data_IF_437805500164
#
_entry.id   IF_437805500164
#
_cell.length_a   1.000
_cell.length_b   1.000
_cell.length_c   1.000
_cell.angle_alpha   90.00
_cell.angle_beta   90.00
_cell.angle_gamma   90.00
#
_symmetry.space_group_name_H-M   'P 1'
#
loop_
_entity.id
_entity.type
_entity.pdbx_description
1 polymer ?
#
# COMPACT_ATOMS: atom_id res chain seq x y z
N UNK A 1 3.18 -15.95 -5.47
CA UNK A 1 3.98 -14.22 -5.42
C UNK A 1 5.08 -15.16 -4.33
N UNK A 2 6.51 -15.40 -4.67
CA UNK A 2 7.39 -15.26 -3.50
C UNK A 2 8.64 -14.26 -3.06
N UNK A 3 9.06 -13.94 -2.54
CA UNK A 3 10.17 -13.06 -2.45
C UNK A 3 11.30 -13.53 -1.29
N UNK A 4 12.28 -13.46 -1.76
CA UNK A 4 13.35 -13.64 -0.67
C UNK A 4 14.30 -12.15 -0.29
N UNK A 5 14.30 -11.93 0.81
CA UNK A 5 14.89 -10.59 1.41
C UNK A 5 16.20 -10.65 2.10
N UNK A 6 16.99 -10.08 1.61
CA UNK A 6 18.29 -9.92 2.50
C UNK A 6 17.79 -8.58 2.92
N UNK A 7 17.83 -8.78 4.43
CA UNK A 7 17.97 -7.93 5.58
C UNK A 7 18.89 -6.71 5.55
N UNK A 8 18.62 -6.06 5.13
CA UNK A 8 19.90 -4.68 5.49
C UNK A 8 19.86 -3.33 6.57
N UNK A 9 18.45 -3.47 7.21
CA UNK A 9 17.26 -2.75 7.91
C UNK A 9 16.67 -3.23 8.50
N UNK A 10 16.03 -3.51 9.57
CA UNK A 10 14.20 -3.96 10.26
C UNK A 10 14.43 -4.98 10.85
N UNK A 11 15.27 -5.81 11.20
CA UNK A 11 15.63 -6.67 11.91
C UNK A 11 15.21 -8.41 10.57
N UNK A 12 15.59 -9.59 11.50
CA UNK A 12 15.08 -10.74 10.54
C UNK A 12 13.96 -11.25 11.30
N UNK A 13 12.76 -10.81 11.69
CA UNK A 13 11.52 -11.37 12.16
C UNK A 13 10.62 -11.73 10.85
N UNK A 14 9.84 -13.01 10.71
CA UNK A 14 8.89 -12.93 9.78
C UNK A 14 7.58 -11.66 9.51
N UNK A 15 7.54 -10.57 10.20
CA UNK A 15 6.69 -10.21 10.09
C UNK A 15 7.66 -9.01 8.95
N UNK A 16 8.75 -8.69 8.84
CA UNK A 16 9.47 -7.95 7.91
C UNK A 16 9.70 -9.15 6.47
N UNK A 17 9.25 -10.15 6.49
CA UNK A 17 9.31 -10.89 4.98
C UNK A 17 8.17 -10.54 3.93
N UNK A 18 8.25 -9.95 3.10
CA UNK A 18 7.53 -9.90 1.96
C UNK A 18 6.87 -11.05 1.46
N UNK A 19 5.78 -11.01 0.85
CA UNK A 19 4.93 -9.89 0.41
C UNK A 19 4.53 -9.60 1.65
N UNK A 20 4.41 -8.10 1.40
CA UNK A 20 3.14 -7.36 1.97
C UNK A 20 1.71 -7.52 1.35
N UNK A 21 0.51 -7.66 2.53
CA UNK A 21 -0.56 -7.76 1.36
C UNK A 21 -1.70 -6.77 2.53
N UNK A 22 -2.29 -5.78 1.78
CA UNK A 22 -3.29 -4.91 2.05
C UNK A 22 -4.68 -5.35 1.53
N UNK A 23 -5.50 -6.01 2.71
CA UNK A 23 -6.53 -6.84 2.84
C UNK A 23 -7.86 -5.55 2.30
N UNK A 24 -8.98 -5.98 1.41
CA UNK A 24 -10.00 -5.36 1.39
C UNK A 24 -11.47 -6.30 1.32
N UNK A 25 -12.32 -5.86 1.53
CA UNK A 25 -13.93 -6.53 1.55
C UNK A 25 -13.85 -6.61 0.07
N UNK A 26 -13.42 -5.66 -0.69
CA UNK A 26 -13.64 -5.35 -2.44
C UNK A 26 -13.02 -6.11 -3.07
N UNK A 27 -12.86 -7.34 -3.88
CA UNK A 27 -11.85 -7.67 -4.29
C UNK A 27 -10.87 -7.33 -5.06
N UNK A 28 -11.41 -5.77 -6.15
CA UNK A 28 -10.32 -5.31 -6.77
C UNK A 28 -10.00 -3.84 -6.10
N UNK A 29 -9.54 -3.95 -4.57
CA UNK A 29 -8.86 -2.93 -3.70
C UNK A 29 -7.92 -3.99 -3.18
N UNK A 30 -7.34 -5.28 -3.51
CA UNK A 30 -6.70 -6.20 -2.96
C UNK A 30 -5.54 -6.16 -3.04
N UNK A 31 -4.12 -5.51 -2.61
CA UNK A 31 -3.02 -5.18 -2.90
C UNK A 31 -1.82 -6.22 -2.21
N UNK A 32 -1.01 -6.69 -3.32
CA UNK A 32 0.45 -7.25 -2.35
C UNK A 32 1.22 -6.42 -3.08
N UNK A 33 2.44 -6.08 -2.43
CA UNK A 33 3.64 -5.26 -2.66
C UNK A 33 4.84 -6.86 -2.01
N UNK A 34 5.87 -6.61 -2.87
CA UNK A 34 7.21 -7.07 -2.54
C UNK A 34 8.25 -6.55 -3.76
N UNK A 35 9.33 -5.64 -2.39
CA UNK A 35 10.15 -4.77 -2.80
C UNK A 35 11.51 -4.87 -2.83
N UNK A 36 12.41 -4.92 -3.79
CA UNK A 36 13.66 -4.84 -4.00
C UNK A 36 14.35 -3.49 -4.37
N UNK A 37 14.45 -2.63 -3.11
CA UNK A 37 15.05 -1.76 -3.20
C UNK A 37 15.08 -0.83 -2.02
N UNK A 38 15.73 -0.01 -1.69
CA UNK A 38 16.34 0.99 -0.70
C UNK A 38 15.53 2.28 -0.50
N UNK A 39 14.64 2.68 0.16
CA UNK A 39 14.14 4.00 0.55
C UNK A 39 14.94 5.24 0.85
N UNK A 40 14.85 6.12 0.25
CA UNK A 40 16.39 6.92 0.82
C UNK A 40 15.35 8.01 1.19
N UNK A 41 13.82 8.21 1.14
CA UNK A 41 12.55 9.59 1.62
C UNK A 41 11.36 9.03 2.13
N UNK A 42 12.22 7.95 3.21
CA UNK A 42 10.95 7.39 3.74
C UNK A 42 10.91 8.58 4.75
N UNK A 43 11.13 8.80 5.45
CA UNK A 43 10.66 10.56 6.23
C UNK A 43 9.38 11.24 5.72
N UNK A 44 9.76 11.60 4.40
CA UNK A 44 8.75 12.85 3.57
C UNK A 44 7.50 11.69 3.06
N UNK A 45 7.55 10.61 2.68
CA UNK A 45 6.90 9.64 2.47
C UNK A 45 6.28 9.34 3.67
N UNK A 46 5.97 9.29 4.95
CA UNK A 46 5.61 8.74 5.86
C UNK A 46 4.87 10.41 6.78
N UNK A 47 5.70 11.64 6.17
CA UNK A 47 4.93 13.36 6.80
C UNK A 47 4.30 13.04 5.24
N UNK A 48 3.68 12.70 4.60
CA UNK A 48 2.68 13.19 3.48
C UNK A 48 1.90 11.91 3.07
N UNK A 49 2.17 10.62 4.10
CA UNK A 49 0.61 9.73 4.81
C UNK A 49 -0.34 10.18 5.65
N UNK A 50 0.62 10.97 6.91
CA UNK A 50 -0.01 11.50 7.70
C UNK A 50 -0.78 13.09 7.80
N UNK A 51 -0.24 13.83 6.88
CA UNK A 51 -0.94 14.99 5.89
C UNK A 51 -2.17 14.50 4.88
N UNK A 52 -2.03 13.29 4.48
CA UNK A 52 -3.57 12.37 4.11
C UNK A 52 -4.41 12.22 5.37
N UNK A 53 -4.03 12.50 6.64
CA UNK A 53 -4.99 12.04 7.60
C UNK A 53 -4.75 10.41 7.83
N UNK A 54 -3.89 9.70 7.25
CA UNK A 54 -3.32 8.14 7.85
C UNK A 54 -2.34 8.40 9.04
N UNK A 55 -2.53 7.08 10.06
CA UNK A 55 -2.30 6.81 11.13
C UNK A 55 -1.04 5.84 10.44
N UNK A 56 0.25 6.08 9.96
CA UNK A 56 0.83 4.96 9.79
C UNK A 56 1.39 4.14 10.45
N UNK A 57 1.49 3.31 10.06
CA UNK A 57 2.67 2.03 11.26
C UNK A 57 3.98 2.32 10.52
N UNK A 58 4.90 3.02 11.59
CA UNK A 58 6.13 2.72 11.09
C UNK A 58 6.97 1.90 11.24
N UNK A 59 6.55 0.49 10.65
CA UNK A 59 7.24 -1.09 10.52
C UNK A 59 8.38 -0.90 9.82
N UNK A 60 7.90 -0.75 8.28
CA UNK A 60 8.97 -0.16 7.45
C UNK A 60 8.61 0.13 5.96
N UNK A 61 9.35 0.38 5.50
CA UNK A 61 9.57 1.71 4.29
C UNK A 61 8.43 1.12 3.32
N UNK A 62 8.68 0.11 3.22
CA UNK A 62 7.72 -0.89 2.03
C UNK A 62 6.10 -0.82 2.64
N UNK A 63 5.70 -0.94 4.22
CA UNK A 63 4.55 -0.69 4.16
C UNK A 63 4.20 0.49 3.79
N UNK A 64 4.93 1.80 4.12
CA UNK A 64 4.34 3.15 4.06
C UNK A 64 4.28 2.91 2.59
N UNK A 65 5.04 2.76 1.43
CA UNK A 65 4.79 2.75 0.17
C UNK A 65 3.23 1.79 -0.04
N UNK A 66 3.21 0.40 0.50
CA UNK A 66 1.84 -0.50 0.03
C UNK A 66 1.22 0.78 0.34
N UNK A 67 0.71 1.02 1.34
CA UNK A 67 -0.26 2.28 1.66
C UNK A 67 -0.18 3.35 1.04
N UNK A 68 0.68 4.08 0.51
CA UNK A 68 0.56 4.85 -0.54
C UNK A 68 0.06 4.67 -1.95
N UNK A 69 0.38 3.32 -2.21
CA UNK A 69 -0.25 2.97 -3.60
C UNK A 69 -2.09 2.58 -2.93
N UNK A 70 -1.67 1.79 -2.16
CA UNK A 70 -3.12 1.28 -1.35
C UNK A 70 -4.38 2.59 -1.61
N UNK A 71 -4.36 3.89 -0.93
CA UNK A 71 -4.62 4.85 -1.30
C UNK A 71 -5.05 5.61 -2.89
N UNK A 72 -4.49 5.50 -3.57
CA UNK A 72 -4.09 6.02 -4.86
C UNK A 72 -5.31 5.40 -5.51
N UNK A 73 -4.85 3.94 -5.46
CA UNK A 73 -5.48 2.37 -5.74
C UNK A 73 -7.13 2.79 -5.32
N UNK A 74 -7.44 3.02 -3.93
CA UNK A 74 -8.81 3.29 -3.72
C UNK A 74 -9.37 4.67 -4.39
N UNK A 75 -9.44 5.95 -4.01
CA UNK A 75 -9.30 6.71 -4.76
C UNK A 75 -10.03 6.50 -6.46
N UNK A 76 -8.89 6.01 -7.26
CA UNK A 76 -9.03 5.72 -8.59
C UNK A 76 -9.93 4.53 -8.87
N UNK A 77 -10.55 3.67 -7.88
CA UNK A 77 -11.26 2.83 -7.94
C UNK A 77 -12.71 3.50 -7.50
N UNK A 78 -12.64 4.31 -6.27
CA UNK A 78 -14.18 5.00 -6.16
C UNK A 78 -14.56 6.20 -6.93
N UNK A 79 -13.68 6.88 -7.97
CA UNK A 79 -13.99 7.51 -9.04
C UNK A 79 -14.70 6.89 -10.23
N UNK A 80 -14.28 5.74 -10.41
CA UNK A 80 -14.33 4.71 -11.53
C UNK A 80 -16.20 4.39 -11.14
N UNK A 81 -16.04 3.68 -10.08
CA UNK A 81 -17.36 3.56 -9.55
C UNK A 81 -18.57 4.48 -9.62
N UNK A 82 -18.13 5.82 -8.94
CA UNK A 82 -19.19 7.13 -9.47
C UNK A 82 -19.08 7.01 -11.01
N UNK A 83 -18.63 7.49 -11.61
CA UNK A 83 -18.34 7.48 -13.13
C UNK A 83 -19.41 6.81 -13.31
N UNK A 84 -19.04 4.75 -13.50
CA UNK A 84 -19.73 3.93 -14.28
C UNK A 84 -21.80 4.03 -13.78
N UNK A 85 -21.21 4.07 -12.11
CA UNK A 85 -23.00 4.70 -11.54
C UNK A 85 -23.66 5.39 -12.35
N UNK A 86 -23.11 6.45 -12.19
CA UNK A 86 -23.81 7.65 -13.19
C UNK A 86 -24.01 8.10 -14.78
N UNK A 87 -22.84 6.72 -15.56
CA UNK A 87 -23.58 6.74 -16.44
C UNK A 87 -24.58 5.62 -16.66
N UNK A 88 -25.27 4.66 -15.42
CA UNK A 88 -26.15 4.27 -15.73
C UNK A 88 -25.60 2.28 -15.41
N UNK A 89 -24.34 2.43 -15.43
CA UNK A 89 -24.04 1.16 -15.38
C UNK A 89 -24.32 0.70 -13.61
N UNK A 90 -25.43 -0.11 -13.76
CA UNK A 90 -25.66 -0.88 -12.29
C UNK A 90 -24.97 -2.07 -11.98
N UNK A 91 -24.39 -1.87 -10.90
CA UNK A 91 -23.47 -3.23 -10.73
C UNK A 91 -24.24 -4.67 -10.14
#
# INVERSE_FOLDING_TARGET
MGHLRYGTSGGYSLSVCHPFFRRSSWPTKNLMLAGNFNMTNTKELNESLIAMGQHPIFATDTQALLEKVGYHLDEAHDNLYRYLRDEGHDA
#
